data_IF_204158398700
#
_entry.id   IF_204158398700
#
_cell.length_a   1.000
_cell.length_b   1.000
_cell.length_c   1.000
_cell.angle_alpha   90.00
_cell.angle_beta   90.00
_cell.angle_gamma   90.00
#
_symmetry.space_group_name_H-M   'P 1'
#
loop_
_entity.id
_entity.type
_entity.pdbx_description
1 polymer ?
#
# COMPACT_ATOMS: atom_id res chain seq x y z
N UNK A 1 1.03 14.49 12.06
CA UNK A 1 1.48 13.60 10.72
C UNK A 1 0.56 11.87 11.02
N UNK A 2 0.07 11.86 9.96
CA UNK A 2 -0.75 10.58 9.53
C UNK A 2 0.27 9.66 8.49
N UNK A 3 0.26 8.76 9.22
CA UNK A 3 0.56 7.22 8.52
C UNK A 3 -0.09 6.95 7.82
N UNK A 4 0.15 6.74 6.57
CA UNK A 4 -0.76 6.15 5.59
C UNK A 4 -0.19 5.04 4.40
N UNK A 5 -1.04 3.72 4.71
CA UNK A 5 -0.64 3.00 3.82
C UNK A 5 -1.27 3.12 2.44
N UNK A 6 -0.57 2.58 1.49
CA UNK A 6 -1.22 2.85 0.07
C UNK A 6 -0.76 1.08 -0.53
N UNK A 7 -2.13 0.50 -1.24
CA UNK A 7 -1.95 -0.72 -1.85
C UNK A 7 -1.29 -0.78 -3.48
N UNK A 8 -0.70 -1.81 -3.32
CA UNK A 8 0.43 -1.93 -4.99
C UNK A 8 -0.65 -1.36 -5.63
N UNK A 9 -1.70 -1.25 -5.91
CA UNK A 9 -2.71 -0.48 -6.94
C UNK A 9 -2.28 0.91 -7.09
N UNK A 10 -1.79 1.64 -6.12
CA UNK A 10 -2.11 2.91 -5.97
C UNK A 10 -1.03 3.32 -6.91
N UNK A 11 0.38 2.91 -6.37
CA UNK A 11 1.65 2.74 -6.78
C UNK A 11 1.74 2.63 -8.40
N UNK A 12 1.11 1.77 -8.82
CA UNK A 12 0.86 1.54 -10.54
C UNK A 12 0.44 2.64 -11.22
N UNK A 13 -0.73 3.26 -10.60
CA UNK A 13 -1.82 4.24 -11.45
C UNK A 13 -0.20 5.46 -11.30
N UNK A 14 0.59 5.80 -9.98
CA UNK A 14 1.45 6.77 -10.22
C UNK A 14 2.13 6.20 -10.73
N UNK A 15 2.53 5.39 -11.49
CA UNK A 15 4.10 5.36 -11.81
C UNK A 15 4.00 4.90 -13.80
N UNK A 16 2.37 4.32 -13.81
CA UNK A 16 2.11 4.08 -15.48
C UNK A 16 0.86 4.69 -15.65
N UNK A 17 0.29 5.27 -14.87
CA UNK A 17 -0.90 6.30 -15.87
C UNK A 17 -1.95 5.65 -15.65
N UNK A 18 -2.99 6.07 -16.78
CA UNK A 18 -4.09 5.48 -16.63
C UNK A 18 -5.51 6.08 -15.73
N UNK A 19 -6.31 5.76 -15.96
CA UNK A 19 -7.76 6.14 -15.59
C UNK A 19 -7.51 6.81 -13.98
N UNK A 20 -6.79 6.02 -13.07
CA UNK A 20 -7.06 6.58 -11.67
C UNK A 20 -5.47 7.30 -11.24
N UNK A 21 -4.55 7.78 -12.19
CA UNK A 21 -3.74 8.34 -11.95
C UNK A 21 -3.71 9.65 -11.74
N UNK A 22 -4.52 10.25 -12.24
CA UNK A 22 -5.16 11.64 -11.84
C UNK A 22 -5.42 11.48 -10.08
N UNK A 23 -6.24 11.15 -9.69
CA UNK A 23 -6.73 10.77 -8.29
C UNK A 23 -5.83 10.18 -7.32
N UNK A 24 -4.74 9.40 -7.92
CA UNK A 24 -3.64 9.05 -7.06
C UNK A 24 -2.72 10.40 -6.73
N UNK A 25 -2.28 11.26 -7.98
CA UNK A 25 -1.55 12.33 -7.74
C UNK A 25 -2.41 13.04 -7.29
N UNK A 26 -3.61 13.37 -6.64
CA UNK A 26 -4.53 14.33 -5.66
C UNK A 26 -4.22 14.05 -4.36
N UNK A 27 -4.57 12.57 -4.07
CA UNK A 27 -3.67 11.99 -3.14
C UNK A 27 -2.58 12.24 -2.46
N UNK A 28 -1.70 11.81 -3.83
CA UNK A 28 -0.39 12.41 -3.01
C UNK A 28 0.16 13.92 -2.65
N UNK A 29 -0.97 14.56 -3.47
CA UNK A 29 -0.75 15.91 -3.36
C UNK A 29 -1.22 16.75 -1.63
N UNK A 30 -1.93 16.00 -1.27
CA UNK A 30 -2.61 16.08 -0.39
C UNK A 30 -1.95 15.36 1.13
N UNK A 31 -1.19 14.54 0.92
CA UNK A 31 -0.50 13.69 1.88
C UNK A 31 0.60 14.92 1.89
N UNK A 32 1.59 15.73 0.67
CA UNK A 32 2.59 16.09 0.78
C UNK A 32 2.31 17.60 1.92
N UNK A 33 1.13 17.85 1.77
CA UNK A 33 0.34 19.46 1.86
C UNK A 33 0.31 18.96 3.65
N UNK A 34 0.13 18.11 4.02
CA UNK A 34 0.30 17.09 5.36
C UNK A 34 0.92 17.33 5.87
N UNK A 35 1.96 16.96 5.27
CA UNK A 35 3.16 15.84 5.74
C UNK A 35 2.78 14.71 6.64
N UNK A 36 2.28 14.43 5.64
CA UNK A 36 1.46 12.50 6.01
C UNK A 36 3.10 11.70 5.29
N UNK A 37 2.77 10.45 6.34
CA UNK A 37 3.85 9.68 6.05
C UNK A 37 3.31 8.73 4.81
N UNK A 38 4.05 8.34 3.72
CA UNK A 38 3.33 7.32 2.87
C UNK A 38 4.45 5.90 3.63
N UNK A 39 3.65 4.27 3.92
CA UNK A 39 4.14 3.70 4.37
C UNK A 39 3.40 2.44 2.74
N UNK A 40 4.33 1.17 2.42
CA UNK A 40 4.02 0.04 1.83
C UNK A 40 4.83 -0.72 2.54
N UNK A 41 4.33 -2.06 2.08
CA UNK A 41 4.74 -3.52 2.26
C UNK A 41 5.86 -3.85 1.00
N UNK A 42 7.00 -4.98 1.56
CA UNK A 42 8.00 -5.19 0.87
C UNK A 42 7.27 -6.55 -0.26
N UNK A 43 6.00 -6.68 0.21
CA UNK A 43 5.36 -7.11 -0.98
C UNK A 43 4.91 -6.56 -2.26
N UNK A 44 4.41 -5.23 -1.72
CA UNK A 44 3.81 -4.42 -3.05
C UNK A 44 5.30 -3.84 -3.92
N UNK A 45 6.20 -3.67 -3.22
CA UNK A 45 8.23 -3.20 -3.29
C UNK A 45 8.33 -4.21 -4.55
N UNK A 46 8.51 -5.42 -3.90
CA UNK A 46 8.52 -6.58 -5.22
C UNK A 46 7.58 -7.04 -6.18
N UNK A 47 6.17 -6.61 -6.23
CA UNK A 47 5.52 -6.74 -7.07
C UNK A 47 5.83 -5.41 -8.04
N UNK A 48 6.37 -4.18 -7.74
CA UNK A 48 6.20 -3.62 -8.31
C UNK A 48 7.94 -3.54 -9.13
N UNK A 49 8.16 -4.35 -8.69
CA UNK A 49 9.88 -4.48 -9.73
C UNK A 49 9.65 -5.51 -10.66
N UNK A 50 8.48 -6.34 -11.10
CA UNK A 50 8.08 -7.56 -11.75
C UNK A 50 8.29 -6.95 -13.12
N UNK A 51 8.01 -5.76 -13.56
CA UNK A 51 8.18 -5.34 -15.32
C UNK A 51 9.29 -5.04 -15.39
N UNK A 52 10.04 -3.75 -14.03
CA UNK A 52 11.51 -3.40 -14.46
C UNK A 52 12.50 -4.31 -14.71
N UNK A 53 11.77 -5.58 -13.82
CA UNK A 53 13.12 -6.79 -13.77
C UNK A 53 13.13 -7.24 -15.15
N UNK A 54 12.30 -7.33 -16.47
CA UNK A 54 12.09 -7.39 -17.72
C UNK A 54 12.99 -6.80 -18.48
N UNK A 55 13.22 -5.33 -18.19
CA UNK A 55 14.54 -4.66 -18.65
C UNK A 55 16.18 -4.47 -17.80
N UNK A 56 16.47 -5.28 -16.94
CA UNK A 56 17.55 -5.88 -16.56
C UNK A 56 17.68 -5.31 -15.10
N UNK A 57 19.11 -5.61 -14.35
CA UNK A 57 19.12 -5.10 -13.45
C UNK A 57 19.12 -3.37 -13.32
N UNK A 58 19.58 -2.80 -13.81
CA UNK A 58 19.73 -1.25 -13.61
C UNK A 58 18.34 -0.41 -13.41
N UNK A 59 17.43 -1.36 -13.91
CA UNK A 59 16.29 -0.90 -14.03
C UNK A 59 15.47 -1.38 -12.78
N UNK A 60 15.50 -2.13 -12.17
CA UNK A 60 15.01 -2.48 -10.86
C UNK A 60 15.99 -1.66 -9.60
N UNK A 61 16.92 -1.55 -10.04
CA UNK A 61 17.72 -0.63 -8.79
C UNK A 61 17.13 0.81 -8.90
N UNK A 62 16.77 1.39 -10.31
CA UNK A 62 16.15 2.46 -10.29
C UNK A 62 14.75 3.01 -9.92
N UNK A 63 14.54 1.76 -9.97
CA UNK A 63 12.86 1.59 -9.77
C UNK A 63 12.87 1.45 -8.03
N UNK A 64 13.47 1.11 -7.60
CA UNK A 64 13.46 0.25 -6.36
C UNK A 64 13.96 1.98 -5.63
N UNK A 65 14.95 2.52 -6.30
CA UNK A 65 15.57 3.82 -5.95
C UNK A 65 14.52 4.67 -5.81
N UNK A 66 13.40 4.96 -6.59
CA UNK A 66 12.72 5.93 -6.58
C UNK A 66 11.38 5.48 -5.63
N UNK A 67 10.95 4.48 -5.59
CA UNK A 67 10.32 3.70 -4.34
C UNK A 67 10.49 3.93 -3.10
N UNK A 68 11.79 3.78 -2.75
CA UNK A 68 12.11 3.92 -1.51
C UNK A 68 12.35 5.69 -1.09
N UNK A 69 12.83 6.14 -1.96
CA UNK A 69 12.07 7.91 -2.11
C UNK A 69 11.18 8.45 -1.73
N UNK A 70 10.08 7.70 -1.77
CA UNK A 70 8.95 8.43 -1.80
C UNK A 70 7.74 7.67 -0.51
N UNK A 71 8.20 6.35 -0.18
CA UNK A 71 7.68 5.47 1.08
C UNK A 71 8.09 4.72 1.57
N UNK A 72 8.16 4.51 3.12
CA UNK A 72 8.46 3.55 3.70
C UNK A 72 8.67 2.25 3.40
N UNK A 73 9.13 1.28 3.71
CA UNK A 73 8.84 -0.14 3.63
C UNK A 73 8.73 -0.70 4.59
N UNK A 74 7.05 -1.86 5.26
CA UNK A 74 7.30 -1.98 5.84
C UNK A 74 7.50 -4.02 5.56
N UNK A 75 8.39 -4.44 6.60
CA UNK A 75 8.63 -6.03 6.57
C UNK A 75 7.16 -6.97 6.76
N UNK A 76 7.04 -7.97 6.01
CA UNK A 76 6.14 -8.83 6.21
C UNK A 76 7.10 -9.93 7.00
N UNK A 77 7.27 -9.98 8.47
CA UNK A 77 8.44 -10.78 9.10
C UNK A 77 6.89 -11.68 10.45
N UNK A 78 7.89 -11.99 11.22
CA UNK A 78 7.31 -12.62 12.14
C UNK A 78 6.91 -12.22 12.90
N UNK A 79 6.42 -11.33 13.25
CA UNK A 79 5.46 -10.08 14.01
C UNK A 79 4.20 -9.87 13.05
N UNK A 80 4.29 -10.29 12.13
CA UNK A 80 2.83 -9.71 11.22
C UNK A 80 2.02 -11.47 11.11
N UNK A 81 2.93 -12.71 11.86
CA UNK A 81 1.97 -13.57 11.19
C UNK A 81 0.64 -13.57 12.06
N UNK A 82 1.06 -14.06 13.11
CA UNK A 82 -0.48 -13.27 14.22
C UNK A 82 -1.45 -12.96 13.38
N UNK A 83 -1.04 -11.45 12.72
CA UNK A 83 -2.53 -10.68 12.58
C UNK A 83 -2.68 -11.48 11.19
N UNK A 84 -1.89 -12.05 10.39
CA UNK A 84 -1.81 -12.61 9.23
C UNK A 84 -3.28 -13.88 9.44
N UNK A 85 -2.54 -14.36 10.02
CA UNK A 85 -3.77 -15.68 10.42
C UNK A 85 -5.40 -15.17 11.16
N UNK A 86 -5.39 -14.02 12.03
CA UNK A 86 -6.54 -13.88 11.96
C UNK A 86 -7.64 -13.21 10.70
N UNK A 87 -6.87 -12.79 10.49
CA UNK A 87 -7.07 -11.75 9.19
C UNK A 87 -7.51 -12.71 8.23
N UNK A 88 -7.06 -13.60 7.47
CA UNK A 88 -7.37 -15.04 7.15
C UNK A 88 -8.33 -15.88 7.79
N UNK A 89 -8.85 -15.17 8.66
CA UNK A 89 -10.22 -16.27 9.15
C UNK A 89 -11.13 -15.65 8.55
N UNK A 90 -11.64 -14.29 7.95
CA UNK A 90 -12.53 -13.73 6.81
C UNK A 90 -11.85 -14.35 5.49
N UNK A 91 -12.33 -15.50 5.30
CA UNK A 91 -12.20 -16.13 3.83
C UNK A 91 -12.00 -15.27 2.55
N UNK A 92 -12.95 -14.15 2.36
CA UNK A 92 -13.11 -13.29 1.37
C UNK A 92 -11.82 -12.15 1.45
N UNK A 93 -10.98 -12.45 2.12
CA UNK A 93 -9.59 -11.23 2.11
C UNK A 93 -8.50 -12.20 1.93
N UNK A 94 -8.11 -11.96 0.28
CA UNK A 94 -7.22 -13.17 -0.65
C UNK A 94 -5.95 -12.91 0.47
N UNK A 95 -4.94 -13.83 0.59
CA UNK A 95 -3.41 -13.89 1.01
C UNK A 95 -2.68 -12.71 0.48
N UNK A 96 -2.41 -11.99 -0.24
CA UNK A 96 -1.87 -10.84 -0.67
C UNK A 96 -2.24 -9.89 -0.01
N UNK A 97 -3.97 -9.27 -0.11
CA UNK A 97 -4.70 -8.62 0.67
C UNK A 97 -4.27 -8.84 2.34
N UNK A 98 -3.93 -10.25 2.79
CA UNK A 98 -4.20 -10.22 4.24
C UNK A 98 -2.25 -9.96 4.19
N UNK A 99 -1.66 -9.82 3.70
CA UNK A 99 -0.58 -9.87 3.80
C UNK A 99 -0.24 -8.13 3.67
N UNK A 100 -0.95 -7.39 3.14
CA UNK A 100 -0.89 -5.62 3.49
C UNK A 100 -1.70 -5.42 4.51
N UNK A 101 -2.61 -6.16 4.99
CA UNK A 101 -3.15 -5.39 5.73
C UNK A 101 -2.30 -6.14 6.93
N UNK A 102 -1.72 -7.37 7.43
CA UNK A 102 -0.72 -7.31 8.30
C UNK A 102 0.31 -6.37 9.25
N UNK A 103 0.81 -6.12 7.24
CA UNK A 103 1.87 -5.25 7.70
C UNK A 103 1.73 -3.50 8.20
N UNK A 104 0.21 -3.10 7.75
CA UNK A 104 -0.20 -2.40 8.18
C UNK A 104 -0.53 -2.02 9.51
N UNK A 105 -0.94 -3.21 10.08
CA UNK A 105 -2.18 -3.44 11.12
C UNK A 105 -0.55 -3.72 12.41
N UNK A 106 0.39 -4.12 12.10
CA UNK A 106 2.09 -4.37 12.89
C UNK A 106 2.50 -3.06 13.27
N UNK A 107 2.27 -2.35 11.89
CA UNK A 107 3.07 -0.78 11.96
C UNK A 107 2.21 0.45 12.90
N UNK A 108 0.44 -0.43 12.88
CA UNK A 108 -0.13 0.90 13.30
C UNK A 108 -0.57 1.69 12.69
N UNK A 109 -0.87 1.40 11.30
CA UNK A 109 -1.08 2.55 10.41
C UNK A 109 -2.07 3.13 10.83
N UNK A 110 -2.27 4.31 9.92
CA UNK A 110 -4.11 5.11 10.74
C UNK A 110 -4.49 4.79 9.48
N UNK A 111 -4.07 4.69 7.90
CA UNK A 111 -5.04 5.18 6.86
C UNK A 111 -4.50 3.89 5.76
N UNK A 112 -5.20 3.05 5.64
CA UNK A 112 -5.18 2.09 4.71
C UNK A 112 -5.79 2.43 3.22
N UNK A 113 -5.15 2.66 2.16
CA UNK A 113 -5.42 3.15 1.11
C UNK A 113 -5.67 1.95 -0.11
N UNK A 114 -6.69 2.21 -0.62
CA UNK A 114 -7.04 0.44 -1.69
C UNK A 114 -8.13 0.67 -2.65
N UNK A 115 -7.77 0.55 -3.99
CA UNK A 115 -8.81 0.55 -5.26
C UNK A 115 -9.63 -0.72 -5.30
N UNK A 116 -9.19 -1.66 -4.48
CA UNK A 116 -10.45 -2.72 -4.18
C UNK A 116 -11.99 -2.19 -3.07
N UNK A 117 -12.58 -1.83 -4.23
CA UNK A 117 -14.08 -2.11 -3.57
C UNK A 117 -14.42 -2.76 -2.39
N UNK A 118 -14.11 -3.80 -2.78
CA UNK A 118 -14.76 -4.81 -1.57
C UNK A 118 -14.00 -4.63 -0.17
N UNK A 119 -11.93 -4.87 -0.44
CA UNK A 119 -11.80 -4.53 0.62
C UNK A 119 -11.22 -3.39 1.44
N UNK A 120 -12.09 -2.19 0.53
CA UNK A 120 -12.61 -0.46 1.56
C UNK A 120 -13.43 -0.56 2.31
N UNK A 121 -14.48 -1.75 2.33
CA UNK A 121 -15.39 -1.96 3.33
C UNK A 121 -15.47 -2.60 4.32
N UNK A 122 -13.79 -3.53 4.33
CA UNK A 122 -13.43 -4.13 5.86
C UNK A 122 -13.29 -3.22 6.61
N UNK A 123 -13.44 -3.64 7.78
CA UNK A 123 -12.89 -3.20 9.04
C UNK A 123 -12.00 -4.44 9.69
N UNK A 124 -10.88 -4.14 9.58
CA UNK A 124 -9.40 -4.97 10.27
C UNK A 124 -9.02 -4.37 11.38
N UNK A 125 -8.81 -5.31 12.82
CA UNK A 125 -8.15 -4.44 14.27
C UNK A 125 -7.04 -4.05 14.11
N UNK A 126 -6.55 -3.34 14.48
CA UNK A 126 -5.52 -2.04 14.48
C UNK A 126 -5.21 -1.73 13.26
N UNK A 127 -5.80 -1.32 12.47
CA UNK A 127 -6.13 -0.82 11.07
C UNK A 127 -6.82 0.37 11.49
N UNK A 128 -7.04 1.82 11.53
CA UNK A 128 -8.25 2.52 12.15
C UNK A 128 -8.93 2.77 10.95
N UNK A 129 -8.81 2.98 9.98
CA UNK A 129 -9.46 3.31 8.81
C UNK A 129 -8.90 2.61 6.92
N UNK A 130 -9.56 1.64 7.04
CA UNK A 130 -9.75 1.69 5.19
C UNK A 130 -10.03 2.81 4.62
N UNK A 131 -10.08 2.67 3.48
CA UNK A 131 -10.62 3.72 2.31
C UNK A 131 -10.63 3.44 1.28
N UNK A 132 -11.31 3.81 0.17
CA UNK A 132 -11.10 3.42 -1.44
C UNK A 132 -10.37 5.10 -1.63
N UNK A 133 -9.75 4.64 -2.85
CA UNK A 133 -9.00 5.89 -3.50
C UNK A 133 -9.85 6.74 -3.88
N UNK A 134 -11.21 6.71 -4.29
CA UNK A 134 -12.54 7.39 -4.29
C UNK A 134 -12.47 8.73 -3.48
N UNK A 135 -12.43 8.12 -2.19
CA UNK A 135 -12.90 8.69 -0.89
C UNK A 135 -11.72 9.42 -0.23
N UNK A 136 -10.56 8.91 -0.42
CA UNK A 136 -9.64 9.10 0.36
C UNK A 136 -9.15 10.63 0.23
N UNK A 137 -9.57 11.08 1.35
CA UNK A 137 -9.20 13.07 1.61
C UNK A 137 -10.46 13.60 0.56
N UNK A 138 -11.35 13.44 0.81
CA UNK A 138 -12.73 14.03 -0.11
C UNK A 138 -12.83 15.49 1.20
#
# INVERSE_FOLDING_TARGET
MTRVFWDTNLFVYLFEGGAFAKRVRQVRSRMLDRGDQLLTSALTLGELLVLPREKGEAAVRDHETTILQIATILPFDAACAPRYAAIRADRTIKAPDAIQLACAATSGVDLFITNDDRLSRKHVPDVKFITSLERAYL
#
